data_IF_525948557380
#
_entry.id   IF_525948557380
#
_cell.length_a   1.000
_cell.length_b   1.000
_cell.length_c   1.000
_cell.angle_alpha   90.00
_cell.angle_beta   90.00
_cell.angle_gamma   90.00
#
_symmetry.space_group_name_H-M   'P 1'
#
loop_
_entity.id
_entity.type
_entity.pdbx_description
1 polymer ?
#
# COMPACT_ATOMS: atom_id res chain seq x y z
N UNK A 1 22.71 -0.45 2.82
CA UNK A 1 22.44 -1.16 3.62
C UNK A 1 20.91 -1.37 4.04
N UNK A 2 20.07 -2.33 3.84
CA UNK A 2 18.62 -2.18 4.04
C UNK A 2 18.58 -3.42 5.07
N UNK A 3 18.01 -2.73 6.25
CA UNK A 3 17.30 -3.53 6.48
C UNK A 3 16.19 -4.32 6.90
N UNK A 4 15.97 -5.61 7.49
CA UNK A 4 14.64 -6.64 7.01
C UNK A 4 13.33 -5.65 7.43
N UNK A 5 13.50 -4.87 8.63
CA UNK A 5 12.65 -4.38 9.52
C UNK A 5 12.25 -3.05 8.14
N UNK A 6 12.95 -2.38 7.66
CA UNK A 6 12.55 -1.74 6.81
C UNK A 6 11.86 -2.08 5.61
N UNK A 7 12.62 -3.09 5.04
CA UNK A 7 12.10 -3.94 3.92
C UNK A 7 10.68 -3.93 4.00
N UNK A 8 10.24 -4.46 5.54
CA UNK A 8 8.68 -5.02 5.58
C UNK A 8 7.67 -4.02 5.56
N UNK A 9 8.68 -2.75 6.35
CA UNK A 9 7.49 -1.97 6.28
C UNK A 9 6.98 -0.94 4.83
N UNK A 10 8.22 -1.06 3.92
CA UNK A 10 8.12 -0.71 2.74
C UNK A 10 6.91 -1.34 1.60
N UNK A 11 7.25 -2.53 2.07
CA UNK A 11 6.09 -3.97 1.45
C UNK A 11 4.75 -3.54 2.58
N UNK A 12 4.65 -3.61 3.31
CA UNK A 12 3.23 -3.34 3.66
C UNK A 12 2.58 -1.64 3.76
N UNK A 13 3.23 -1.06 3.16
CA UNK A 13 2.97 0.03 3.13
C UNK A 13 2.62 0.56 1.33
N UNK A 14 3.20 -0.48 0.35
CA UNK A 14 3.19 -0.68 -0.84
C UNK A 14 1.58 -1.52 -0.85
N UNK A 15 1.67 -2.24 0.01
CA UNK A 15 0.03 -2.65 -0.35
C UNK A 15 -1.15 -1.99 0.09
N UNK A 16 -0.78 -1.56 1.02
CA UNK A 16 -1.51 -0.52 1.75
C UNK A 16 -2.20 0.35 0.96
N UNK A 17 -1.36 0.95 -0.03
CA UNK A 17 -1.55 1.96 -0.99
C UNK A 17 -2.15 1.39 -1.99
N UNK A 18 -1.94 0.31 -2.52
CA UNK A 18 -2.57 -0.30 -3.43
C UNK A 18 -4.21 -0.30 -3.40
N UNK A 19 -4.18 -1.04 -2.47
CA UNK A 19 -6.01 -1.51 -2.02
C UNK A 19 -6.44 0.15 -1.85
N UNK A 20 -5.80 1.19 -0.78
CA UNK A 20 -6.53 2.31 -0.70
C UNK A 20 -6.46 2.77 -2.24
N UNK A 21 -6.05 2.71 -2.98
CA UNK A 21 -6.28 3.12 -4.16
C UNK A 21 -7.68 2.27 -5.52
N UNK A 22 -7.35 1.07 -5.20
CA UNK A 22 -8.67 0.22 -5.70
C UNK A 22 -9.73 0.56 -5.03
N UNK A 23 -9.88 0.90 -3.59
CA UNK A 23 -11.21 1.17 -3.08
C UNK A 23 -11.41 2.47 -3.47
N UNK A 24 -10.39 3.45 -3.69
CA UNK A 24 -10.68 4.99 -3.71
C UNK A 24 -11.55 5.21 -5.14
N UNK A 25 -10.96 3.76 -6.41
CA UNK A 25 -11.70 4.14 -7.52
C UNK A 25 -13.10 3.50 -7.61
N UNK A 26 -13.31 2.93 -6.86
CA UNK A 26 -14.23 1.92 -6.56
C UNK A 26 -15.27 2.82 -5.68
N UNK A 27 -14.84 3.83 -4.75
CA UNK A 27 -15.69 4.71 -4.39
C UNK A 27 -15.94 5.82 -5.39
N UNK A 28 -15.43 6.13 -5.86
CA UNK A 28 -15.69 7.74 -6.53
C UNK A 28 -16.46 7.17 -7.98
N UNK A 29 -16.56 5.87 -8.14
CA UNK A 29 -17.16 5.47 -9.19
C UNK A 29 -19.06 5.56 -8.67
N UNK A 30 -19.53 5.81 -7.57
CA UNK A 30 -20.72 6.03 -7.10
C UNK A 30 -21.62 6.64 -7.55
#
# INVERSE_FOLDING_TARGET
YISATLALYLIIYNVFQGLLALLGLSSSND
#
